data_IF_787138203473
#
_entry.id   IF_787138203473
#
_cell.length_a   1.000
_cell.length_b   1.000
_cell.length_c   1.000
_cell.angle_alpha   90.00
_cell.angle_beta   90.00
_cell.angle_gamma   90.00
#
_symmetry.space_group_name_H-M   'P 1'
#
loop_
_entity.id
_entity.type
_entity.pdbx_description
1 polymer ?
#
# COMPACT_ATOMS: atom_id res chain seq x y z
N UNK A 1 -2.17 -21.50 -17.45
CA UNK A 1 -1.54 -20.19 -16.46
C UNK A 1 -3.16 -19.28 -16.13
N UNK A 2 -4.13 -20.14 -14.95
CA UNK A 2 -5.25 -19.66 -15.28
C UNK A 2 -4.92 -18.13 -14.26
N UNK A 3 -5.56 -16.67 -14.55
CA UNK A 3 -5.54 -15.56 -13.83
C UNK A 3 -6.16 -15.94 -12.63
N UNK A 4 -5.84 -16.25 -11.01
CA UNK A 4 -6.17 -15.73 -9.99
C UNK A 4 -6.61 -14.79 -9.72
N UNK A 5 -8.00 -14.58 -10.04
CA UNK A 5 -9.13 -13.42 -10.10
C UNK A 5 -9.15 -12.54 -8.58
N UNK A 6 -8.82 -13.17 -7.55
CA UNK A 6 -8.40 -12.18 -5.98
C UNK A 6 -7.47 -11.51 -6.27
N UNK A 7 -6.14 -12.51 -6.70
CA UNK A 7 -5.11 -11.12 -6.47
C UNK A 7 -4.82 -9.76 -7.03
N UNK A 8 -5.61 -9.93 -8.77
CA UNK A 8 -5.77 -9.30 -9.37
C UNK A 8 -6.76 -8.30 -9.04
N UNK A 9 -7.82 -8.51 -8.61
CA UNK A 9 -8.81 -7.79 -8.56
C UNK A 9 -8.04 -7.16 -7.06
N UNK A 10 -7.51 -7.17 -6.35
CA UNK A 10 -6.63 -6.93 -4.87
C UNK A 10 -5.76 -5.89 -5.10
N UNK A 11 -4.88 -6.12 -6.19
CA UNK A 11 -3.49 -5.68 -6.67
C UNK A 11 -4.24 -4.09 -7.58
N UNK A 12 -5.25 -4.32 -8.43
CA UNK A 12 -5.92 -3.34 -9.28
C UNK A 12 -6.38 -2.27 -8.24
N UNK A 13 -7.08 -2.35 -7.13
CA UNK A 13 -7.95 -1.94 -5.92
C UNK A 13 -6.85 -1.06 -5.20
N UNK A 14 -5.80 -1.76 -4.72
CA UNK A 14 -4.62 -1.11 -3.78
C UNK A 14 -4.37 -0.02 -4.69
N UNK A 15 -3.72 0.30 -6.44
CA UNK A 15 -3.47 0.70 -7.42
C UNK A 15 -4.42 1.83 -7.64
N UNK A 16 -5.52 1.64 -8.14
CA UNK A 16 -6.32 2.60 -8.06
C UNK A 16 -6.89 3.54 -6.88
N UNK A 17 -7.17 3.05 -5.37
CA UNK A 17 -7.17 3.67 -4.24
C UNK A 17 -5.63 4.92 -3.93
N UNK A 18 -4.88 4.28 -3.95
CA UNK A 18 -3.52 5.01 -3.63
C UNK A 18 -2.79 6.07 -4.73
N UNK A 19 -3.35 5.43 -6.13
CA UNK A 19 -2.47 6.37 -6.78
C UNK A 19 -3.81 7.40 -7.12
N UNK A 20 -4.89 7.13 -6.43
CA UNK A 20 -5.82 8.52 -6.68
C UNK A 20 -5.92 9.44 -5.89
N UNK A 21 -5.45 8.79 -4.05
CA UNK A 21 -5.39 9.84 -3.36
C UNK A 21 -4.21 10.65 -3.93
N UNK A 22 -3.19 10.12 -4.40
CA UNK A 22 -1.83 10.68 -4.92
C UNK A 22 -2.02 11.87 -5.85
N UNK A 23 -2.82 11.15 -6.98
CA UNK A 23 -2.93 11.91 -7.83
C UNK A 23 -4.57 13.51 -7.47
N UNK A 24 -5.04 13.22 -6.67
CA UNK A 24 -6.01 14.18 -5.79
C UNK A 24 -4.61 15.58 -5.09
N UNK A 25 -3.95 14.78 -4.51
CA UNK A 25 -3.22 15.61 -3.79
C UNK A 25 -2.43 16.39 -4.72
N UNK A 26 -1.60 16.12 -5.73
CA UNK A 26 -0.76 16.57 -6.52
C UNK A 26 -1.51 17.92 -7.65
N UNK A 27 -2.74 17.51 -7.43
CA UNK A 27 -3.72 18.10 -8.51
C UNK A 27 -4.06 19.73 -7.71
N UNK A 28 -4.74 19.28 -6.24
CA UNK A 28 -5.10 20.50 -5.46
C UNK A 28 -4.00 21.30 -5.05
N UNK A 29 -2.39 20.90 -4.98
CA UNK A 29 -1.35 21.45 -5.26
C UNK A 29 -1.26 22.37 -6.89
N UNK A 30 -0.98 21.76 -7.43
CA UNK A 30 -1.22 22.36 -8.79
C UNK A 30 -1.83 23.37 -8.95
N UNK A 31 -3.68 22.99 -8.84
CA UNK A 31 -4.18 24.08 -8.98
C UNK A 31 -4.30 25.17 -7.58
N UNK A 32 -3.56 24.88 -6.98
CA UNK A 32 -3.48 25.93 -5.45
C UNK A 32 -2.13 27.08 -6.24
N UNK A 33 -0.80 26.64 -6.90
CA UNK A 33 0.13 27.59 -7.35
C UNK A 33 -0.48 27.94 -8.66
N UNK A 34 -1.35 27.53 -9.35
CA UNK A 34 -1.98 28.20 -10.37
C UNK A 34 -3.18 29.79 -9.48
N UNK A 35 -3.97 29.32 -8.93
CA UNK A 35 -4.60 30.32 -7.97
C UNK A 35 -3.68 31.17 -7.60
N UNK A 36 -2.85 31.31 -6.70
CA UNK A 36 -1.97 32.25 -6.43
C UNK A 36 -1.25 32.99 -7.89
N UNK A 37 -0.88 32.37 -8.69
CA UNK A 37 -0.18 33.17 -9.99
C UNK A 37 1.61 33.47 -9.68
N UNK A 38 1.78 32.31 -9.20
CA UNK A 38 3.09 31.77 -8.91
C UNK A 38 3.64 30.15 -9.59
N UNK A 39 3.44 30.68 -11.30
CA UNK A 39 4.40 29.70 -11.97
C UNK A 39 5.01 28.86 -11.50
N UNK A 40 6.38 29.56 -11.27
CA UNK A 40 7.55 29.09 -10.60
C UNK A 40 7.67 28.45 -9.26
N UNK A 41 6.63 28.07 -8.81
CA UNK A 41 6.40 26.54 -7.66
C UNK A 41 6.50 25.99 -8.64
N UNK A 42 5.55 25.45 -9.62
CA UNK A 42 5.78 23.86 -9.82
C UNK A 42 6.92 23.24 -10.17
N UNK A 43 8.35 23.67 -10.37
CA UNK A 43 9.53 23.25 -10.01
C UNK A 43 9.63 22.28 -9.04
N UNK A 44 9.02 22.73 -7.71
CA UNK A 44 9.19 22.53 -6.53
C UNK A 44 8.41 21.52 -6.16
N UNK A 45 7.18 21.48 -6.70
CA UNK A 45 5.94 20.22 -6.43
C UNK A 45 6.53 19.25 -7.59
N UNK A 46 7.22 19.47 -8.77
CA UNK A 46 7.76 17.92 -9.07
C UNK A 46 9.18 17.29 -8.66
N UNK A 47 9.83 18.50 -8.23
CA UNK A 47 11.08 17.72 -7.18
C UNK A 47 10.32 16.87 -6.15
N UNK A 48 9.47 17.40 -5.54
CA UNK A 48 8.69 16.80 -3.77
C UNK A 48 8.08 15.33 -4.66
N UNK A 49 7.62 15.40 -5.74
CA UNK A 49 7.10 14.36 -6.66
C UNK A 49 8.29 13.30 -6.94
N UNK A 50 9.03 13.73 -7.48
CA UNK A 50 10.32 13.08 -7.65
C UNK A 50 11.21 12.54 -6.63
N UNK A 51 11.14 13.32 -5.74
CA UNK A 51 11.67 12.67 -4.45
C UNK A 51 11.20 11.91 -3.54
N UNK A 52 9.78 11.98 -3.49
CA UNK A 52 8.98 10.84 -2.79
C UNK A 52 9.01 9.87 -3.42
N UNK A 53 8.83 9.86 -4.98
CA UNK A 53 8.65 8.59 -5.84
C UNK A 53 10.09 7.64 -5.49
N UNK A 54 11.29 8.48 -5.93
CA UNK A 54 12.59 7.76 -5.20
C UNK A 54 13.00 7.15 -3.53
N UNK A 55 12.41 7.81 -2.62
CA UNK A 55 12.32 7.70 -1.37
C UNK A 55 11.38 6.05 -1.37
N UNK A 56 9.97 6.29 -2.20
CA UNK A 56 9.42 4.89 -2.15
C UNK A 56 9.99 3.68 -2.50
N UNK A 57 10.62 3.88 -3.59
CA UNK A 57 11.31 2.66 -4.52
C UNK A 57 12.71 2.68 -3.19
N UNK A 58 13.02 3.33 -2.66
CA UNK A 58 14.08 3.00 -1.32
C UNK A 58 13.78 2.00 -0.33
N UNK A 59 12.41 2.55 0.02
CA UNK A 59 11.75 1.57 0.76
C UNK A 59 11.32 0.36 0.42
N UNK A 60 10.57 0.56 -1.16
CA UNK A 60 10.22 -1.10 -1.71
C UNK A 60 11.72 -2.16 -1.70
N UNK A 61 13.08 -1.40 -1.93
CA UNK A 61 13.78 -2.29 -2.10
C UNK A 61 14.73 -2.59 -0.72
N UNK A 62 14.56 -1.73 0.33
CA UNK A 62 15.11 -2.03 2.00
C UNK A 62 13.87 -3.26 2.59
N UNK A 63 12.87 -3.34 2.11
CA UNK A 63 11.61 -4.20 2.68
C UNK A 63 11.97 -5.58 1.79
N UNK A 64 12.12 -5.77 0.28
CA UNK A 64 12.36 -6.42 -0.09
C UNK A 64 14.22 -7.57 0.54
N UNK A 65 14.67 -6.21 0.08
CA UNK A 65 16.41 -7.10 1.09
C UNK A 65 15.99 -7.78 2.47
N UNK A 66 15.11 -7.27 3.18
CA UNK A 66 15.00 -7.79 4.77
C UNK A 66 13.86 -9.01 4.77
N UNK A 67 13.30 -9.38 3.70
CA UNK A 67 12.62 -10.49 3.54
C UNK A 67 13.63 -11.61 2.82
N UNK A 68 14.15 -11.24 1.89
CA UNK A 68 15.27 -12.42 1.69
C UNK A 68 16.51 -12.55 2.53
N UNK A 69 16.28 -11.96 3.64
CA UNK A 69 17.42 -12.05 4.66
C UNK A 69 17.06 -13.26 5.92
N UNK A 70 15.42 -13.34 5.85
CA UNK A 70 14.68 -13.84 7.30
C UNK A 70 14.52 -15.05 6.29
N UNK A 71 15.18 -15.74 5.44
CA UNK A 71 14.43 -17.33 4.70
C UNK A 71 14.28 -18.15 5.67
N UNK A 72 15.01 -18.28 7.22
CA UNK A 72 15.09 -19.30 7.75
C UNK A 72 13.63 -18.98 8.50
N UNK A 73 12.83 -17.92 8.88
CA UNK A 73 11.77 -17.61 9.42
C UNK A 73 10.39 -17.27 8.46
N UNK A 74 10.44 -17.36 7.31
CA UNK A 74 9.64 -17.21 6.02
C UNK A 74 7.89 -16.78 6.83
N UNK A 75 7.28 -18.08 6.93
CA UNK A 75 6.13 -18.21 7.43
C UNK A 75 5.78 -17.21 8.91
N UNK A 76 6.81 -16.96 9.57
CA UNK A 76 6.09 -15.50 10.74
C UNK A 76 6.32 -14.59 9.80
N UNK A 77 7.45 -14.28 9.00
CA UNK A 77 7.72 -13.12 8.38
C UNK A 77 6.35 -12.88 7.70
N UNK A 78 6.35 -13.35 6.73
CA UNK A 78 5.02 -13.61 5.57
C UNK A 78 3.66 -13.20 6.56
N UNK A 79 3.23 -14.27 8.39
CA UNK A 79 2.20 -14.11 8.86
C UNK A 79 1.98 -12.93 9.71
N UNK A 80 3.18 -12.40 10.21
CA UNK A 80 3.15 -10.53 10.30
C UNK A 80 3.53 -9.76 9.35
N UNK A 81 3.96 -10.23 8.22
CA UNK A 81 3.88 -9.05 7.33
C UNK A 81 2.20 -8.93 6.94
N UNK A 82 0.90 -9.84 7.30
CA UNK A 82 -0.06 -9.99 6.22
C UNK A 82 -1.15 -9.34 7.32
N UNK A 83 -0.40 -9.56 9.12
CA UNK A 83 -1.27 -8.79 10.01
C UNK A 83 -0.72 -7.56 10.47
N UNK A 84 0.54 -7.00 10.17
CA UNK A 84 0.42 -5.62 10.01
C UNK A 84 -0.18 -4.95 8.52
N UNK A 85 -0.20 -5.24 7.52
CA UNK A 85 -0.99 -4.68 6.83
C UNK A 85 -2.24 -5.04 6.86
N UNK A 86 -2.53 -5.77 7.21
CA UNK A 86 -4.79 -5.73 7.41
C UNK A 86 -4.44 -4.53 8.40
N UNK A 87 -3.96 -4.54 9.63
CA UNK A 87 -3.91 -3.50 10.51
C UNK A 87 -3.96 -2.22 10.36
N UNK A 88 -3.13 -1.91 9.26
CA UNK A 88 -2.61 -0.58 8.59
C UNK A 88 -4.28 -0.58 7.70
N UNK A 89 -4.71 -1.38 6.78
CA UNK A 89 -5.55 -1.20 6.19
C UNK A 89 -7.35 -1.02 7.40
N UNK A 90 -7.40 -1.35 8.12
CA UNK A 90 -8.15 -1.20 8.85
C UNK A 90 -8.26 0.20 9.68
N UNK A 91 -6.93 0.41 9.75
CA UNK A 91 -6.69 1.91 10.73
C UNK A 91 -6.92 3.04 9.55
N UNK A 92 -6.70 2.87 8.15
CA UNK A 92 -6.69 3.74 7.07
C UNK A 92 -8.39 3.52 6.99
N UNK A 93 -9.51 2.49 6.71
CA UNK A 93 -10.27 3.19 6.39
C UNK A 93 -11.19 3.63 7.66
N UNK A 94 -11.08 3.34 8.75
CA UNK A 94 -11.32 4.62 10.09
C UNK A 94 -10.84 5.47 9.77
N UNK A 95 -9.34 6.07 9.55
CA UNK A 95 -8.87 7.38 9.41
C UNK A 95 -9.76 8.16 8.24
N UNK A 96 -9.82 7.81 7.35
CA UNK A 96 -9.96 8.10 6.01
C UNK A 96 -11.79 8.91 6.03
N UNK A 97 -12.29 8.41 7.17
CA UNK A 97 -13.32 9.35 7.40
C UNK A 97 -13.08 10.63 7.74
N UNK A 98 -12.47 10.97 8.87
CA UNK A 98 -12.14 11.69 9.43
C UNK A 98 -11.04 13.05 8.83
N UNK A 99 -9.81 12.83 8.06
CA UNK A 99 -9.15 12.95 7.69
C UNK A 99 -8.89 14.10 6.83
N UNK A 100 -9.89 14.27 5.82
CA UNK A 100 -10.07 14.59 4.58
C UNK A 100 -10.13 15.97 4.68
N UNK A 101 -10.77 16.81 6.04
CA UNK A 101 -11.45 17.94 6.43
C UNK A 101 -9.86 18.80 6.93
N UNK A 102 -8.82 18.12 7.91
CA UNK A 102 -7.81 18.49 8.46
C UNK A 102 -6.98 18.68 7.70
N UNK A 103 -6.40 17.61 6.38
CA UNK A 103 -5.78 17.65 5.64
C UNK A 103 -5.54 18.53 4.69
N UNK A 104 -6.74 19.08 4.07
CA UNK A 104 -7.00 20.32 3.11
C UNK A 104 -6.63 21.54 3.94
N UNK A 105 -7.17 21.72 5.03
CA UNK A 105 -7.08 23.18 5.52
C UNK A 105 -5.82 23.12 6.24
N UNK A 106 -4.87 21.92 6.92
CA UNK A 106 -3.09 22.48 7.06
C UNK A 106 -2.37 22.64 5.67
N UNK A 107 -2.97 21.93 4.26
CA UNK A 107 -1.94 22.07 3.61
C UNK A 107 -2.05 23.35 2.78
N UNK A 108 -3.61 23.71 3.01
CA UNK A 108 -3.44 25.02 2.04
C UNK A 108 -2.94 26.24 2.79
N UNK A 109 -2.54 26.13 4.80
CA UNK A 109 -1.95 26.81 5.24
C UNK A 109 -0.53 26.73 4.77
N UNK A 110 0.01 26.02 4.56
CA UNK A 110 1.67 25.24 4.46
C UNK A 110 1.63 26.10 2.79
N UNK A 111 1.04 25.98 1.75
CA UNK A 111 0.54 26.60 0.91
C UNK A 111 0.63 28.05 0.50
N UNK A 112 0.07 28.78 1.50
CA UNK A 112 -0.31 29.95 1.40
C UNK A 112 1.02 31.07 2.06
N UNK A 113 1.46 30.41 3.28
CA UNK A 113 2.58 30.81 3.93
C UNK A 113 3.71 30.29 3.68
N UNK A 114 4.23 29.22 3.23
CA UNK A 114 5.21 28.49 3.04
C UNK A 114 6.18 28.92 1.72
N UNK A 115 7.81 28.56 2.23
CA UNK A 115 8.35 28.53 1.22
C UNK A 115 8.53 27.74 0.29
N UNK A 116 9.16 27.96 -0.99
CA UNK A 116 8.91 26.75 -2.33
C UNK A 116 9.73 25.76 -1.78
N UNK A 117 10.45 25.56 -0.92
CA UNK A 117 10.54 24.59 -0.13
C UNK A 117 10.03 23.84 0.65
N UNK A 118 8.87 24.32 1.84
CA UNK A 118 8.12 24.14 2.38
C UNK A 118 7.22 23.19 1.41
N UNK A 119 7.21 23.67 0.40
CA UNK A 119 5.86 23.42 -0.98
C UNK A 119 6.72 21.75 -0.85
N UNK A 120 7.80 21.28 -1.42
CA UNK A 120 8.71 20.57 -2.25
C UNK A 120 8.74 19.41 -0.76
N UNK A 121 8.66 19.75 0.59
CA UNK A 121 8.65 18.86 1.48
C UNK A 121 7.40 18.13 1.57
N UNK A 122 6.44 19.14 1.73
CA UNK A 122 4.93 18.97 1.61
C UNK A 122 4.61 17.40 0.68
N UNK A 123 4.71 18.05 -0.78
CA UNK A 123 4.73 16.66 -1.65
C UNK A 123 5.72 15.45 -1.43
N UNK A 124 6.49 16.09 -0.87
CA UNK A 124 7.67 14.63 -1.18
C UNK A 124 7.03 13.87 0.35
N UNK A 125 6.47 14.54 1.14
CA UNK A 125 6.27 13.32 2.44
C UNK A 125 4.57 12.98 1.97
N UNK A 126 3.93 13.84 1.55
CA UNK A 126 2.44 13.07 0.67
C UNK A 126 2.45 12.10 0.10
N UNK A 127 3.37 11.92 -1.34
CA UNK A 127 3.80 11.00 -2.26
C UNK A 127 4.49 9.66 -1.25
N UNK A 128 5.40 10.26 -0.45
CA UNK A 128 6.23 9.18 0.02
C UNK A 128 5.35 8.27 1.15
N UNK A 129 4.32 8.75 1.89
CA UNK A 129 3.41 8.26 2.34
C UNK A 129 2.33 7.20 1.07
N UNK A 130 1.99 7.96 0.66
CA UNK A 130 0.77 6.90 -0.16
C UNK A 130 2.07 6.24 -1.17
N UNK A 131 2.91 6.33 -1.22
CA UNK A 131 3.82 4.78 -1.41
C UNK A 131 4.35 3.98 -0.42
N UNK A 132 4.47 4.24 0.85
CA UNK A 132 4.49 3.40 1.80
C UNK A 132 3.59 2.91 1.84
N UNK A 133 2.16 2.92 1.91
CA UNK A 133 0.51 2.31 1.79
C UNK A 133 1.13 1.13 0.69
N UNK A 134 1.09 1.61 -0.45
CA UNK A 134 1.24 0.45 -1.35
C UNK A 134 2.34 -0.34 -1.30
N UNK A 135 3.26 -0.04 -1.30
CA UNK A 135 4.31 -1.21 -0.17
C UNK A 135 3.75 -2.02 0.39
N UNK A 136 3.14 -1.14 1.51
CA UNK A 136 2.67 -2.39 2.93
C UNK A 136 1.82 -3.28 2.17
N UNK A 137 0.70 -2.88 1.51
CA UNK A 137 -0.23 -3.84 0.76
C UNK A 137 0.06 -4.36 0.04
N UNK A 138 1.12 -4.25 -1.11
CA UNK A 138 1.51 -5.39 -2.33
C UNK A 138 2.83 -6.41 -0.87
N UNK A 139 3.42 -5.79 0.05
CA UNK A 139 4.44 -7.27 0.76
C UNK A 139 3.22 -8.28 1.15
N UNK A 140 1.79 -8.01 1.68
CA UNK A 140 0.99 -8.36 2.44
C UNK A 140 0.45 -9.38 0.93
N UNK A 141 0.43 -8.87 0.06
CA UNK A 141 -0.47 -9.62 -1.17
C UNK A 141 0.47 -10.65 -1.93
N UNK A 142 2.08 -9.90 -1.88
CA UNK A 142 2.55 -11.02 -1.94
C UNK A 142 3.39 -12.15 -0.58
N UNK A 143 3.28 -12.36 0.08
CA UNK A 143 3.25 -13.16 1.60
C UNK A 143 1.63 -13.91 1.17
N UNK A 144 1.00 -13.84 0.52
CA UNK A 144 -0.37 -14.79 0.67
C UNK A 144 -0.10 -16.15 -0.41
N UNK A 145 0.18 -17.15 0.35
CA UNK A 145 0.53 -18.07 -0.16
C UNK A 145 -0.41 -18.53 -1.56
N UNK A 146 -1.69 -17.86 -1.50
CA UNK A 146 -2.80 -18.29 -2.40
C UNK A 146 -2.49 -16.85 -3.84
N UNK A 147 -1.52 -16.12 -3.77
CA UNK A 147 -1.27 -15.11 -4.55
C UNK A 147 -0.19 -15.87 -5.75
N UNK A 148 -0.90 -15.25 -7.06
CA UNK A 148 -0.37 -15.34 -8.17
C UNK A 148 0.60 -14.61 -8.97
N UNK A 149 1.20 -14.37 -8.41
CA UNK A 149 2.45 -13.49 -8.85
C UNK A 149 2.45 -12.77 -10.04
N UNK A 150 1.99 -13.41 -10.98
CA UNK A 150 1.11 -12.90 -12.52
C UNK A 150 0.33 -12.08 -12.33
N UNK A 151 -0.35 -12.61 -11.90
CA UNK A 151 -1.70 -11.91 -11.33
C UNK A 151 -2.25 -10.43 -10.90
N UNK A 152 -1.29 -10.38 -9.67
CA UNK A 152 -0.56 -9.08 -9.01
C UNK A 152 -0.13 -8.50 -10.13
N UNK A 153 0.93 -8.53 -10.68
CA UNK A 153 1.34 -7.83 -12.12
C UNK A 153 0.44 -7.50 -13.02
N UNK A 154 -0.19 -8.07 -13.28
CA UNK A 154 -1.11 -7.53 -14.34
C UNK A 154 -2.41 -6.26 -13.49
N UNK A 155 -2.71 -6.89 -12.45
CA UNK A 155 -3.45 -6.17 -11.55
C UNK A 155 -3.24 -4.20 -11.70
N UNK A 156 -1.76 -4.70 -11.33
CA UNK A 156 -1.06 -3.51 -11.12
C UNK A 156 -0.73 -2.13 -12.11
N UNK A 157 -0.63 -3.45 -13.53
CA UNK A 157 -0.28 -2.73 -15.10
C UNK A 157 -1.95 -2.02 -15.13
N UNK A 158 -2.95 -2.70 -15.26
CA UNK A 158 -4.12 -2.81 -15.54
C UNK A 158 -4.68 -1.16 -14.42
N UNK A 159 -4.71 -0.89 -12.92
CA UNK A 159 -4.69 -0.16 -12.12
C UNK A 159 -3.83 1.23 -12.73
N UNK A 160 -2.13 1.37 -13.37
CA UNK A 160 -1.88 1.94 -13.62
C UNK A 160 -2.38 2.95 -14.86
N UNK A 161 -3.10 1.83 -15.68
CA UNK A 161 -3.40 2.19 -16.81
C UNK A 161 -4.64 3.23 -16.81
N UNK A 162 -5.82 2.43 -15.70
CA UNK A 162 -6.73 3.52 -15.48
C UNK A 162 -6.51 4.57 -14.99
N UNK A 163 -5.24 4.95 -14.01
CA UNK A 163 -5.10 5.78 -13.31
C UNK A 163 -4.88 6.96 -14.88
N UNK A 164 -3.70 6.28 -15.49
CA UNK A 164 -3.49 7.42 -16.54
C UNK A 164 -4.40 8.42 -17.10
N UNK A 165 -5.50 6.69 -17.71
CA UNK A 165 -6.83 7.27 -18.20
C UNK A 165 -7.70 8.74 -17.22
N UNK A 166 -7.83 8.57 -15.88
CA UNK A 166 -8.15 9.41 -15.01
C UNK A 166 -7.00 10.60 -15.29
N UNK A 167 -6.51 10.30 -14.89
CA UNK A 167 -5.35 11.90 -15.22
C UNK A 167 -5.80 12.54 -16.84
N UNK A 168 -5.93 11.76 -17.88
CA UNK A 168 -5.74 12.74 -19.17
C UNK A 168 -7.48 12.85 -18.75
N UNK A 169 -8.60 12.92 -18.19
CA UNK A 169 -9.54 12.79 -18.61
C UNK A 169 -10.27 13.66 -17.50
N UNK A 170 -9.36 13.98 -16.15
CA UNK A 170 -10.22 14.93 -14.62
C UNK A 170 -10.82 15.93 -15.10
N UNK A 171 -10.24 16.47 -15.58
CA UNK A 171 -11.09 17.65 -15.86
C UNK A 171 -12.29 17.95 -15.97
N UNK A 172 -13.29 16.53 -16.67
CA UNK A 172 -14.15 15.98 -17.36
C UNK A 172 -14.86 14.90 -15.65
N UNK A 173 -14.01 14.37 -15.51
CA UNK A 173 -14.14 13.57 -14.32
C UNK A 173 -14.73 14.05 -12.75
N UNK A 174 -13.64 15.17 -12.81
CA UNK A 174 -13.77 16.05 -11.42
C UNK A 174 -15.17 16.29 -11.27
N UNK A 175 -16.43 17.35 -12.71
CA UNK A 175 -17.38 17.40 -12.50
C UNK A 175 -18.56 16.64 -12.71
N UNK A 176 -18.07 15.26 -12.65
CA UNK A 176 -19.12 13.93 -13.00
C UNK A 176 -19.23 12.89 -11.81
N UNK A 177 -17.64 12.81 -11.03
CA UNK A 177 -17.81 12.03 -9.90
C UNK A 177 -17.42 12.51 -8.84
N UNK A 178 -18.35 12.61 -7.70
CA UNK A 178 -18.06 13.38 -6.30
C UNK A 178 -17.00 12.28 -5.88
N UNK A 179 -15.69 13.40 -5.24
CA UNK A 179 -14.53 12.49 -4.62
C UNK A 179 -15.09 11.65 -3.39
N UNK A 180 -15.86 12.45 -2.34
CA UNK A 180 -16.60 11.53 -1.37
C UNK A 180 -17.16 10.49 -2.19
N UNK A 181 -18.01 10.61 -2.93
CA UNK A 181 -18.53 8.73 -3.19
C UNK A 181 -17.43 8.03 -3.05
N UNK A 182 -16.43 8.01 -3.99
CA UNK A 182 -15.32 7.42 -4.31
C UNK A 182 -14.63 6.84 -2.94
N UNK A 183 -14.41 7.59 -2.20
CA UNK A 183 -13.92 7.18 -0.61
C UNK A 183 -15.01 6.78 0.13
N UNK A 184 -16.17 7.07 -0.06
CA UNK A 184 -17.25 6.34 0.88
C UNK A 184 -16.98 4.52 0.65
N UNK A 185 -16.92 4.66 -0.97
CA UNK A 185 -17.08 3.39 -1.56
C UNK A 185 -15.68 2.53 -1.23
N UNK A 186 -14.52 3.44 -1.61
CA UNK A 186 -13.44 2.45 -1.22
C UNK A 186 -12.52 1.72 0.01
N UNK A 187 -13.91 2.67 1.07
CA UNK A 187 -13.78 1.71 2.44
C UNK A 187 -13.96 0.67 2.53
N UNK A 188 -15.07 0.16 2.38
CA UNK A 188 -15.41 -1.06 2.30
C UNK A 188 -14.63 -2.19 1.43
N UNK A 189 -14.11 -1.89 0.25
CA UNK A 189 -12.88 -2.81 -0.50
C UNK A 189 -11.58 -3.15 0.62
N UNK A 190 -11.33 -1.66 1.21
CA UNK A 190 -10.45 -2.12 2.63
C UNK A 190 -10.48 -2.81 3.46
N UNK A 191 -11.79 -2.41 3.97
CA UNK A 191 -12.44 -3.71 4.82
C UNK A 191 -12.83 -5.02 4.40
N UNK A 192 -13.00 -5.46 3.56
CA UNK A 192 -12.57 -6.65 2.36
C UNK A 192 -11.12 -7.21 2.08
N UNK A 193 -10.43 -6.48 1.95
CA UNK A 193 -9.08 -6.98 2.24
C UNK A 193 -8.89 -7.50 3.43
N UNK A 194 -8.64 -6.04 4.32
CA UNK A 194 -7.93 -6.47 5.77
C UNK A 194 -8.69 -7.59 6.16
N UNK A 195 -10.04 -8.06 5.92
CA UNK A 195 -10.80 -9.75 6.14
C UNK A 195 -9.92 -10.39 5.31
N UNK A 196 -9.43 -10.41 4.49
CA UNK A 196 -8.67 -11.27 3.86
C UNK A 196 -7.46 -11.10 4.06
N UNK A 197 -6.24 -10.29 4.68
CA UNK A 197 -5.33 -10.69 4.74
C UNK A 197 -5.07 -10.97 6.56
N UNK A 198 -6.47 -10.67 7.35
CA UNK A 198 -5.97 -11.57 8.76
C UNK A 198 -6.03 -12.44 8.27
N UNK A 199 -7.19 -13.09 7.42
CA UNK A 199 -7.18 -14.47 7.42
C UNK A 199 -6.24 -15.35 6.81
N UNK A 200 -5.68 -15.13 6.26
CA UNK A 200 -4.37 -15.50 5.60
C UNK A 200 -3.36 -15.74 6.78
N UNK A 201 -2.67 -14.36 7.44
CA UNK A 201 -2.05 -13.72 8.13
C UNK A 201 -2.02 -15.12 9.31
N UNK A 202 -3.65 -15.39 10.17
CA UNK A 202 -3.66 -16.15 11.09
C UNK A 202 -3.73 -17.82 10.38
N UNK A 203 -3.54 -17.60 9.28
CA UNK A 203 -3.33 -18.99 8.52
C UNK A 203 -1.54 -19.68 8.35
N UNK A 204 -0.69 -18.71 8.26
CA UNK A 204 0.49 -19.13 7.86
C UNK A 204 0.95 -18.85 9.33
N UNK A 205 0.73 -18.07 10.38
CA UNK A 205 0.71 -18.31 11.46
C UNK A 205 0.52 -19.30 12.44
N UNK A 206 -0.82 -20.14 11.93
CA UNK A 206 -0.91 -21.42 12.42
C UNK A 206 0.03 -22.33 12.21
N UNK A 207 0.17 -22.33 10.73
CA UNK A 207 1.37 -23.49 9.91
C UNK A 207 2.36 -23.21 10.55
N UNK A 208 2.78 -22.30 11.02
CA UNK A 208 4.37 -21.93 11.74
C UNK A 208 4.21 -22.60 13.24
N UNK A 209 3.15 -22.69 13.72
CA UNK A 209 2.67 -23.39 15.14
C UNK A 209 3.07 -24.96 14.84
N UNK A 210 2.01 -25.04 14.24
CA UNK A 210 2.20 -27.01 13.43
C UNK A 210 3.67 -27.07 13.71
N UNK A 211 4.74 -26.89 12.50
CA UNK A 211 6.03 -26.86 12.19
C UNK A 211 6.95 -26.80 13.67
N UNK A 212 6.87 -26.04 14.40
CA UNK A 212 7.32 -26.20 15.70
C UNK A 212 7.01 -27.15 16.37
N UNK A 213 5.92 -27.74 16.74
CA UNK A 213 5.55 -28.62 17.41
C UNK A 213 5.74 -29.93 17.38
N UNK A 214 5.94 -30.20 15.90
CA UNK A 214 6.31 -31.22 15.27
C UNK A 214 7.81 -31.63 15.84
N UNK A 215 8.21 -30.38 15.37
CA UNK A 215 10.33 -30.32 15.29
C UNK A 215 10.49 -31.08 16.87
N UNK A 216 9.61 -30.16 17.88
CA UNK A 216 9.63 -30.23 19.46
C UNK A 216 8.90 -31.80 19.58
N UNK A 217 8.13 -32.51 19.01
CA UNK A 217 8.06 -33.77 18.87
C UNK A 217 9.33 -35.19 19.21
N UNK A 218 9.60 -34.40 17.77
CA UNK A 218 10.61 -35.24 17.36
C UNK A 218 11.97 -35.29 18.05
N UNK A 219 12.13 -34.19 18.86
CA UNK A 219 13.49 -33.89 19.70
C UNK A 219 13.00 -34.76 20.98
N UNK A 220 11.95 -34.58 21.18
CA UNK A 220 11.58 -35.46 23.08
C UNK A 220 11.35 -36.53 22.76
N UNK A 221 11.60 -37.47 21.62
CA UNK A 221 11.50 -38.71 21.19
C UNK A 221 12.37 -39.50 20.36
N UNK A 222 13.93 -40.09 20.98
CA UNK A 222 14.55 -40.41 20.94
C UNK A 222 14.25 -41.70 21.34
N UNK A 223 13.43 -42.51 20.84
CA UNK A 223 13.25 -44.13 20.93
C UNK A 223 13.58 -44.67 20.49
N UNK A 224 15.45 -45.09 20.95
CA UNK A 224 16.32 -45.91 20.61
C UNK A 224 15.67 -47.16 20.80
N UNK A 225 15.33 -48.16 19.60
CA UNK A 225 15.06 -49.63 19.75
C UNK A 225 15.81 -49.66 19.53
N UNK A 226 16.94 -50.66 19.88
CA UNK A 226 18.21 -51.45 19.90
C UNK A 226 17.58 -53.12 19.75
N UNK A 227 17.91 -53.74 18.88
CA UNK A 227 18.01 -54.82 18.24
C UNK A 227 17.83 -55.81 19.40
N UNK A 228 17.15 -56.58 19.56
CA UNK A 228 16.44 -57.62 20.28
C UNK A 228 16.95 -58.95 19.79
N UNK A 229 18.41 -59.35 20.70
CA UNK A 229 19.06 -60.48 19.76
C UNK A 229 18.35 -61.66 20.70
#
# INVERSE_FOLDING_TARGET
MALALAPLLSSLFIILREGFEALLIIMLIFSYVEKVKQPEKNIYVWYGIGAGILASLGVALAFSSISFLTHDHEEIFEGLTLIVASSVMVWVAFWCHNAQSHFKSGMIETLTFGTSLALSFTVFFAILREGFEVILFYAGLFSSSIADQFSIIIGAIAGIGILFFVYIFMDKLTKAISTDKFFKYSKYGFALLAVYFFYNGIGELGEFYETLSVDYIDEASPIYVGPIH
#
